data_IF_650048970783
#
_entry.id   IF_650048970783
#
_cell.length_a   1.000
_cell.length_b   1.000
_cell.length_c   1.000
_cell.angle_alpha   90.00
_cell.angle_beta   90.00
_cell.angle_gamma   90.00
#
_symmetry.space_group_name_H-M   'P 1'
#
loop_
_entity.id
_entity.type
_entity.pdbx_description
1 polymer ?
#
# COMPACT_ATOMS: atom_id res chain seq x y z
N UNK A 1 50.12 5.58 34.75
CA UNK A 1 49.69 5.23 33.41
C UNK A 1 48.54 5.20 32.93
N UNK A 2 48.53 6.78 31.98
CA UNK A 2 47.69 6.51 31.46
C UNK A 2 47.48 5.80 29.86
N UNK A 3 46.47 4.21 30.10
CA UNK A 3 45.93 3.41 29.31
C UNK A 3 45.35 4.50 27.89
N UNK A 4 46.12 4.19 27.19
CA UNK A 4 45.60 5.18 25.51
C UNK A 4 44.85 4.03 24.76
N UNK A 5 43.39 3.99 24.00
CA UNK A 5 42.07 3.79 23.68
C UNK A 5 42.94 2.82 22.77
N UNK A 6 44.05 2.46 22.15
CA UNK A 6 44.69 2.01 21.12
C UNK A 6 45.18 0.84 21.49
N UNK A 7 45.94 1.17 22.70
CA UNK A 7 46.66 -0.19 23.66
C UNK A 7 45.21 -1.23 24.08
N UNK A 8 44.27 -0.69 24.42
CA UNK A 8 43.41 -1.60 24.57
C UNK A 8 43.15 -2.99 24.28
N UNK A 9 43.30 -4.16 24.48
CA UNK A 9 42.52 -5.80 23.56
C UNK A 9 41.39 -5.01 22.53
N UNK A 10 41.34 -5.51 21.14
CA UNK A 10 40.14 -5.47 20.72
C UNK A 10 38.79 -5.54 20.67
N UNK A 11 39.16 -6.26 21.54
CA UNK A 11 37.35 -7.02 22.38
C UNK A 11 36.77 -5.63 22.82
N UNK A 12 37.91 -4.55 24.28
CA UNK A 12 37.46 -4.09 24.76
C UNK A 12 37.31 -2.88 24.01
N UNK A 13 38.06 -2.43 22.77
CA UNK A 13 37.85 -1.21 21.92
C UNK A 13 36.16 -1.19 21.31
N UNK A 14 35.70 -2.72 20.75
CA UNK A 14 34.85 -3.15 20.24
C UNK A 14 33.40 -2.42 21.37
N UNK A 15 33.34 -2.79 22.49
CA UNK A 15 32.57 -2.68 23.38
C UNK A 15 32.35 -0.51 23.97
N UNK A 16 33.87 0.06 23.83
CA UNK A 16 33.66 1.35 23.89
C UNK A 16 32.71 1.49 22.39
N UNK A 17 33.28 1.42 21.18
CA UNK A 17 32.53 1.96 20.13
C UNK A 17 31.36 1.26 19.90
N UNK A 18 30.98 0.66 20.49
CA UNK A 18 29.18 0.35 20.87
C UNK A 18 28.94 1.16 21.67
N UNK A 19 29.03 1.11 22.99
CA UNK A 19 28.91 2.29 23.97
C UNK A 19 28.93 3.62 23.14
N UNK A 20 29.51 4.21 22.45
CA UNK A 20 30.12 5.70 21.52
C UNK A 20 29.32 5.86 20.50
N UNK A 21 28.27 4.45 19.85
CA UNK A 21 27.75 4.64 18.76
C UNK A 21 26.42 4.18 18.98
N UNK A 22 26.00 2.99 19.83
CA UNK A 22 24.83 3.14 20.29
C UNK A 22 23.74 4.07 20.68
N UNK A 23 22.88 4.53 20.33
CA UNK A 23 21.48 5.54 20.86
C UNK A 23 20.26 5.25 21.15
N UNK A 24 19.52 4.95 22.50
CA UNK A 24 18.66 4.76 22.93
C UNK A 24 17.69 5.08 21.70
N UNK A 25 16.69 4.73 21.48
CA UNK A 25 16.18 5.17 20.00
C UNK A 25 16.04 4.75 18.77
N UNK A 26 17.35 4.64 18.12
CA UNK A 26 17.97 4.67 17.02
C UNK A 26 18.47 6.17 16.45
N UNK A 27 18.57 6.05 15.06
CA UNK A 27 18.50 7.10 14.66
C UNK A 27 17.22 7.30 13.60
N UNK A 28 16.71 8.56 13.69
CA UNK A 28 15.58 8.90 12.74
C UNK A 28 15.93 10.00 11.89
N UNK A 29 16.24 9.51 10.30
CA UNK A 29 15.89 10.25 8.76
C UNK A 29 15.18 11.76 9.34
N UNK A 30 16.38 12.43 8.99
CA UNK A 30 15.45 14.00 8.56
C UNK A 30 15.94 13.99 6.76
N UNK A 31 14.24 14.34 6.20
CA UNK A 31 14.67 14.22 4.40
C UNK A 31 15.11 15.52 4.38
N UNK A 32 14.59 16.74 4.95
CA UNK A 32 15.00 18.13 4.49
C UNK A 32 16.65 18.06 4.81
N UNK A 33 17.05 17.86 5.26
CA UNK A 33 18.44 17.75 5.76
C UNK A 33 19.30 16.13 4.66
N UNK A 34 18.49 15.56 4.67
CA UNK A 34 18.98 14.32 3.91
C UNK A 34 19.50 13.29 5.27
N UNK A 35 19.88 13.58 6.32
CA UNK A 35 20.76 13.22 7.10
C UNK A 35 20.13 12.67 8.36
N UNK A 36 20.46 11.68 8.98
CA UNK A 36 20.09 11.18 10.47
C UNK A 36 20.36 11.90 11.37
N UNK A 37 19.77 11.99 12.22
CA UNK A 37 19.73 12.89 14.23
C UNK A 37 19.42 11.23 14.58
N UNK A 38 19.70 11.44 16.32
CA UNK A 38 19.55 10.45 17.21
C UNK A 38 18.30 11.21 17.92
N UNK A 39 17.22 9.71 18.30
CA UNK A 39 15.84 10.20 19.40
C UNK A 39 15.55 11.13 19.18
N UNK A 40 16.68 12.05 20.02
CA UNK A 40 16.54 12.98 21.18
C UNK A 40 16.99 14.67 19.91
N UNK A 41 16.75 14.51 18.52
CA UNK A 41 17.15 15.31 17.38
C UNK A 41 18.14 15.83 17.40
N UNK A 42 19.16 15.18 18.23
CA UNK A 42 20.85 15.53 18.39
C UNK A 42 21.68 15.03 16.97
N UNK A 43 22.63 15.74 16.53
CA UNK A 43 23.58 15.46 16.04
C UNK A 43 24.12 14.10 15.60
N UNK A 44 24.26 12.96 15.14
CA UNK A 44 24.99 11.65 15.77
C UNK A 44 26.74 12.23 15.97
N UNK A 45 27.16 11.78 17.17
CA UNK A 45 28.66 12.20 17.33
C UNK A 45 29.54 10.78 17.03
N UNK A 46 30.35 11.80 15.36
CA UNK A 46 31.14 11.32 15.20
C UNK A 46 32.79 11.12 15.64
N UNK A 47 32.94 11.95 16.35
CA UNK A 47 34.60 12.67 16.45
C UNK A 47 35.27 11.55 17.10
N UNK A 48 35.40 10.36 16.87
CA UNK A 48 35.54 9.38 17.76
C UNK A 48 36.09 8.69 16.51
N UNK A 49 35.19 8.35 15.34
CA UNK A 49 35.84 7.85 13.89
C UNK A 49 36.77 8.86 13.15
N UNK A 50 36.85 10.03 13.81
CA UNK A 50 37.64 11.21 12.93
C UNK A 50 38.92 11.07 13.61
N UNK A 51 39.23 10.52 14.51
CA UNK A 51 40.52 10.78 15.64
C UNK A 51 41.64 10.35 14.49
N UNK A 52 41.48 8.91 14.06
CA UNK A 52 42.61 8.17 13.16
C UNK A 52 41.73 7.19 12.44
N UNK A 53 42.58 6.94 10.93
CA UNK A 53 42.12 5.38 10.29
C UNK A 53 42.18 3.98 11.02
N UNK A 54 42.38 4.06 11.80
CA UNK A 54 42.81 2.67 12.45
C UNK A 54 41.05 2.78 13.69
N UNK A 55 40.60 3.67 14.04
CA UNK A 55 39.62 3.57 14.71
C UNK A 55 38.48 4.14 13.54
N UNK A 56 38.85 4.52 12.53
CA UNK A 56 37.90 5.20 11.43
C UNK A 56 36.94 3.50 10.73
N UNK A 57 38.40 2.87 10.95
CA UNK A 57 37.98 1.69 9.90
C UNK A 57 37.65 0.18 10.98
N UNK A 58 37.95 0.39 12.07
CA UNK A 58 37.61 -0.81 13.11
C UNK A 58 35.77 -0.07 13.07
N UNK A 59 35.34 1.01 13.23
CA UNK A 59 33.94 1.64 13.54
C UNK A 59 33.41 1.66 12.30
N UNK A 60 33.69 1.19 10.80
CA UNK A 60 33.29 1.08 9.87
C UNK A 60 32.05 -0.02 10.12
N UNK A 61 30.59 1.16 9.76
CA UNK A 61 29.60 0.81 9.62
C UNK A 61 28.83 0.16 10.62
N UNK A 62 29.32 0.31 12.21
CA UNK A 62 28.23 0.17 13.68
C UNK A 62 27.57 0.75 13.68
N UNK A 63 27.52 2.08 13.13
CA UNK A 63 26.01 2.74 13.62
C UNK A 63 25.15 2.29 13.01
N UNK A 64 25.07 1.83 11.66
CA UNK A 64 23.85 0.98 11.03
C UNK A 64 23.74 -0.02 11.62
N UNK A 65 24.93 -1.02 11.92
CA UNK A 65 24.80 -2.53 12.56
C UNK A 65 24.07 -2.17 13.93
N UNK A 66 24.36 -1.65 14.25
CA UNK A 66 23.83 -1.49 16.08
C UNK A 66 22.54 -0.49 16.09
N UNK A 67 22.30 0.32 15.59
CA UNK A 67 20.88 0.98 15.39
C UNK A 67 19.61 1.20 14.43
N UNK A 68 18.74 1.23 14.90
CA UNK A 68 17.52 1.07 14.50
C UNK A 68 17.22 2.28 13.54
N UNK A 69 17.06 2.09 12.27
CA UNK A 69 17.11 3.38 11.35
C UNK A 69 15.30 3.83 11.11
N UNK A 70 14.96 4.85 11.67
CA UNK A 70 13.63 5.56 11.48
C UNK A 70 12.89 6.14 10.59
N UNK A 71 12.40 5.81 9.51
CA UNK A 71 11.82 6.96 8.65
C UNK A 71 10.40 6.89 9.14
N UNK A 72 9.93 8.57 8.65
CA UNK A 72 8.38 8.39 8.87
C UNK A 72 7.78 9.29 7.28
N UNK A 73 6.33 9.66 8.04
CA UNK A 73 6.03 10.25 6.47
C UNK A 73 6.19 11.47 6.75
N UNK A 74 6.58 12.07 4.98
CA UNK A 74 7.41 13.39 5.00
C UNK A 74 6.12 14.35 4.12
N UNK A 75 5.79 15.26 4.81
CA UNK A 75 5.48 16.33 3.74
C UNK A 75 6.48 17.44 3.40
N UNK A 76 6.50 17.58 1.96
CA UNK A 76 7.49 18.44 1.17
C UNK A 76 7.59 19.86 2.27
N UNK A 77 8.56 20.34 2.20
CA UNK A 77 8.61 22.07 2.93
C UNK A 77 7.96 23.10 1.63
N UNK A 78 8.42 22.95 0.67
CA UNK A 78 8.18 24.11 -0.17
C UNK A 78 6.66 23.44 -0.95
N UNK A 79 5.93 24.48 -1.42
CA UNK A 79 4.58 24.37 -1.95
C UNK A 79 4.96 23.86 -3.96
N UNK A 80 6.37 23.70 -4.02
CA UNK A 80 6.24 23.58 -5.36
C UNK A 80 6.58 21.87 -5.48
N UNK A 81 7.39 21.64 -4.60
CA UNK A 81 7.51 19.81 -4.19
C UNK A 81 6.14 19.36 -4.07
N UNK A 82 5.04 20.06 -3.11
CA UNK A 82 4.11 19.65 -2.84
C UNK A 82 3.30 19.42 -4.24
N UNK A 83 2.83 20.00 -4.69
CA UNK A 83 1.86 20.52 -6.17
C UNK A 83 3.06 19.43 -6.85
N UNK A 84 4.35 19.19 -7.14
CA UNK A 84 4.98 18.40 -8.02
C UNK A 84 4.95 16.51 -7.44
N UNK A 85 4.48 16.54 -6.07
CA UNK A 85 4.22 15.28 -5.79
C UNK A 85 2.66 15.03 -5.58
N UNK A 86 1.90 15.87 -5.59
CA UNK A 86 0.24 15.92 -5.94
C UNK A 86 0.25 15.60 -7.22
N UNK A 87 0.68 15.59 -8.54
CA UNK A 87 0.21 15.48 -9.51
C UNK A 87 1.19 14.12 -9.99
N UNK A 88 1.92 13.66 -9.33
CA UNK A 88 2.64 12.27 -9.21
C UNK A 88 1.33 11.17 -9.02
N UNK A 89 0.78 11.91 -8.19
CA UNK A 89 -0.15 10.75 -7.26
C UNK A 89 -1.55 10.83 -8.02
N UNK A 90 -1.62 12.12 -8.48
CA UNK A 90 -2.37 11.91 -9.81
C UNK A 90 -2.38 11.07 -10.89
N UNK A 91 -1.62 11.47 -11.83
CA UNK A 91 -0.93 10.69 -12.48
C UNK A 91 -1.28 9.21 -12.53
N UNK A 92 -0.52 8.29 -11.30
CA UNK A 92 -0.56 7.19 -10.91
C UNK A 92 -2.32 6.48 -10.92
N UNK A 93 -2.93 7.31 -10.26
CA UNK A 93 -4.72 7.18 -10.50
C UNK A 93 -5.07 7.03 -11.72
N UNK A 94 -5.26 8.26 -12.49
CA UNK A 94 -5.75 8.42 -14.11
C UNK A 94 -5.04 7.09 -15.05
N UNK A 95 -3.61 6.95 -15.01
CA UNK A 95 -2.90 6.04 -15.64
C UNK A 95 -3.80 4.34 -15.07
N UNK A 96 -3.73 4.26 -13.99
CA UNK A 96 -4.52 2.75 -13.83
C UNK A 96 -6.25 2.95 -14.32
N UNK A 97 -6.92 3.89 -14.18
CA UNK A 97 -8.29 4.08 -14.24
C UNK A 97 -8.62 3.89 -16.21
N UNK A 98 -7.50 4.52 -16.60
CA UNK A 98 -6.82 4.83 -17.79
C UNK A 98 -6.91 2.99 -18.61
N UNK A 99 -6.09 2.61 -17.83
CA UNK A 99 -5.99 0.79 -18.41
C UNK A 99 -7.00 -0.30 -17.75
N UNK A 100 -7.59 0.23 -16.89
CA UNK A 100 -8.38 -0.57 -16.06
C UNK A 100 -9.90 -0.60 -17.38
N UNK A 101 -10.20 0.75 -18.14
CA UNK A 101 -11.10 1.20 -19.18
C UNK A 101 -10.63 0.32 -20.37
N UNK A 102 -9.38 0.40 -20.96
CA UNK A 102 -8.75 0.66 -22.47
C UNK A 102 -8.78 -1.68 -21.89
N UNK A 103 -8.71 -2.49 -20.73
CA UNK A 103 -9.10 -3.77 -20.82
C UNK A 103 -10.69 -3.69 -21.24
N UNK A 104 -11.20 -3.29 -20.64
CA UNK A 104 -12.82 -3.39 -20.55
C UNK A 104 -13.37 -3.01 -22.46
N UNK A 105 -12.54 -2.22 -22.98
CA UNK A 105 -13.23 -1.95 -24.17
C UNK A 105 -12.37 -2.43 -25.29
N UNK A 106 -11.21 -2.74 -24.59
CA UNK A 106 -10.39 -4.33 -25.94
C UNK A 106 -11.05 -5.44 -25.45
N UNK A 107 -12.19 -5.67 -25.19
CA UNK A 107 -13.09 -7.49 -25.08
C UNK A 107 -13.26 -7.33 -26.81
N UNK A 108 -13.71 -7.24 -27.69
CA UNK A 108 -13.44 -7.58 -28.84
C UNK A 108 -12.16 -7.95 -29.80
N UNK A 109 -11.03 -7.56 -28.70
CA UNK A 109 -9.45 -7.74 -28.95
C UNK A 109 -9.14 -9.25 -28.10
N UNK A 110 -10.42 -9.64 -27.42
CA UNK A 110 -9.76 -11.00 -26.66
C UNK A 110 -9.60 -12.53 -27.26
N UNK A 111 -8.36 -12.81 -27.45
CA UNK A 111 -7.98 -14.18 -28.07
C UNK A 111 -8.43 -15.38 -27.38
N UNK A 112 -7.95 -16.53 -27.82
CA UNK A 112 -7.32 -17.92 -27.30
C UNK A 112 -6.61 -17.82 -26.52
N UNK A 113 -5.41 -17.11 -26.72
CA UNK A 113 -4.19 -16.72 -27.03
C UNK A 113 -3.85 -15.79 -25.38
N UNK A 114 -5.51 -14.95 -24.99
CA UNK A 114 -5.15 -13.97 -23.75
C UNK A 114 -5.81 -14.78 -23.19
N UNK A 115 -6.52 -15.64 -23.48
CA UNK A 115 -7.11 -16.66 -22.21
C UNK A 115 -5.97 -17.37 -21.42
N UNK A 116 -5.49 -17.82 -22.17
CA UNK A 116 -4.23 -18.84 -21.79
C UNK A 116 -3.46 -18.10 -21.41
N UNK A 117 -3.01 -16.89 -21.73
CA UNK A 117 -2.20 -16.04 -20.74
C UNK A 117 -2.72 -15.52 -19.52
N UNK A 118 -3.74 -15.31 -19.02
CA UNK A 118 -4.03 -14.56 -18.02
C UNK A 118 -4.67 -16.44 -17.00
N UNK A 119 -5.10 -17.65 -17.81
CA UNK A 119 -5.15 -18.75 -17.10
C UNK A 119 -4.15 -19.29 -16.35
N UNK A 120 -2.91 -19.14 -16.87
CA UNK A 120 -1.72 -19.09 -16.90
C UNK A 120 -1.02 -18.63 -15.79
N UNK A 121 -1.50 -17.05 -15.89
CA UNK A 121 -0.59 -16.09 -14.85
C UNK A 121 -1.38 -15.59 -13.30
N UNK A 122 -2.89 -15.51 -13.94
CA UNK A 122 -3.54 -15.13 -13.07
C UNK A 122 -5.07 -15.33 -13.51
N UNK A 123 -5.04 -16.56 -12.92
CA UNK A 123 -6.01 -17.65 -13.04
C UNK A 123 -7.36 -17.09 -12.32
N UNK A 124 -7.16 -16.68 -10.98
CA UNK A 124 -7.67 -16.00 -10.47
C UNK A 124 -9.05 -14.45 -11.25
N UNK A 125 -8.36 -13.94 -12.25
CA UNK A 125 -9.31 -13.08 -13.15
C UNK A 125 -9.83 -13.66 -14.63
N UNK A 126 -9.92 -14.91 -14.81
CA UNK A 126 -10.04 -15.65 -15.51
C UNK A 126 -11.69 -15.17 -16.02
N UNK A 127 -12.83 -15.76 -14.82
CA UNK A 127 -13.98 -14.90 -15.02
C UNK A 127 -14.40 -13.37 -14.78
N UNK A 128 -13.51 -13.01 -14.96
CA UNK A 128 -13.26 -11.14 -14.98
C UNK A 128 -13.34 -11.06 -16.71
N UNK A 129 -12.65 -11.80 -17.21
CA UNK A 129 -12.20 -12.07 -18.88
C UNK A 129 -13.49 -12.04 -19.35
N UNK A 130 -13.94 -13.24 -18.72
CA UNK A 130 -15.41 -13.85 -19.27
C UNK A 130 -16.39 -12.79 -19.83
N UNK A 131 -16.46 -12.23 -18.18
CA UNK A 131 -17.47 -11.30 -17.57
C UNK A 131 -17.24 -9.98 -19.26
N UNK A 132 -16.18 -9.26 -19.34
CA UNK A 132 -16.04 -8.02 -20.59
C UNK A 132 -16.27 -9.15 -21.47
N UNK A 133 -16.10 -10.09 -22.06
CA UNK A 133 -16.26 -10.61 -23.75
C UNK A 133 -17.84 -10.55 -23.85
N UNK A 134 -18.75 -11.10 -22.21
CA UNK A 134 -20.27 -11.26 -23.12
C UNK A 134 -20.75 -10.15 -23.27
N UNK A 135 -20.34 -8.59 -22.93
CA UNK A 135 -20.96 -7.58 -23.37
C UNK A 135 -21.91 -7.40 -21.77
N UNK A 136 -21.77 -7.93 -21.26
CA UNK A 136 -23.05 -7.67 -19.33
C UNK A 136 -22.74 -6.33 -18.95
N UNK A 137 -21.31 -5.94 -19.07
CA UNK A 137 -21.08 -4.95 -18.02
C UNK A 137 -20.01 -3.98 -18.07
N UNK A 138 -20.61 -2.69 -18.64
CA UNK A 138 -19.47 -1.38 -18.27
C UNK A 138 -19.49 -0.64 -17.21
N UNK A 139 -19.78 -1.18 -16.13
CA UNK A 139 -19.74 -0.88 -14.74
C UNK A 139 -19.09 -1.04 -14.35
N UNK A 140 -17.78 0.00 -12.90
CA UNK A 140 -16.72 -0.52 -12.39
C UNK A 140 -16.44 -1.83 -11.55
N UNK A 141 -16.31 -3.37 -11.51
CA UNK A 141 -16.03 -4.44 -11.19
C UNK A 141 -14.89 -4.12 -9.95
N UNK A 142 -14.14 -2.62 -10.29
CA UNK A 142 -12.65 -2.65 -10.46
C UNK A 142 -11.84 -2.20 -9.19
N UNK A 143 -12.23 -2.76 -7.94
CA UNK A 143 -11.45 -2.17 -6.95
C UNK A 143 -11.91 -2.91 -5.25
N UNK A 144 -12.47 -4.32 -5.60
CA UNK A 144 -12.94 -4.93 -4.48
C UNK A 144 -12.73 -6.25 -4.33
N UNK A 145 -12.19 -6.80 -5.06
CA UNK A 145 -11.40 -8.55 -4.97
C UNK A 145 -10.60 -9.36 -4.35
N UNK A 146 -9.51 -8.29 -4.90
CA UNK A 146 -7.90 -8.86 -4.83
C UNK A 146 -7.37 -7.69 -4.53
N UNK A 147 -5.65 -8.11 -4.27
CA UNK A 147 -4.70 -6.98 -3.99
C UNK A 147 -4.81 -6.14 -5.41
N UNK A 148 -4.67 -4.89 -4.49
CA UNK A 148 -4.21 -3.69 -6.29
C UNK A 148 -3.18 -4.08 -6.85
N UNK A 149 -2.16 -4.22 -5.94
CA UNK A 149 -0.95 -4.61 -7.07
C UNK A 149 -0.91 -6.23 -7.72
N UNK A 150 -1.88 -6.70 -7.59
CA UNK A 150 -1.64 -8.03 -8.48
C UNK A 150 -2.82 -7.46 -9.44
N UNK A 151 -3.62 -7.05 -9.22
CA UNK A 151 -4.79 -6.56 -10.18
C UNK A 151 -3.86 -5.57 -11.30
N UNK A 152 -3.40 -4.62 -10.87
CA UNK A 152 -2.78 -3.77 -11.83
C UNK A 152 -1.09 -4.33 -12.43
N UNK A 153 -0.72 -5.30 -11.93
CA UNK A 153 -0.21 -6.45 -12.75
C UNK A 153 -0.84 -6.93 -13.70
N UNK A 154 -1.90 -7.79 -13.41
CA UNK A 154 -2.68 -8.48 -14.34
C UNK A 154 -3.22 -7.43 -15.38
N UNK A 155 -4.28 -6.55 -15.22
CA UNK A 155 -4.50 -5.12 -16.39
C UNK A 155 -3.32 -5.11 -17.29
N UNK A 156 -1.78 -4.86 -16.55
CA UNK A 156 -0.55 -4.03 -17.58
C UNK A 156 -0.26 -5.41 -18.47
N UNK A 157 -0.35 -6.64 -17.66
CA UNK A 157 0.27 -8.07 -19.04
C UNK A 157 -0.89 -8.01 -19.04
N UNK A 158 -1.85 -8.37 -19.21
CA UNK A 158 -3.39 -8.55 -20.30
C UNK A 158 -3.20 -7.43 -21.45
N UNK A 159 -2.93 -6.27 -21.18
CA UNK A 159 -2.80 -5.33 -22.11
C UNK A 159 -1.73 -5.55 -23.19
N UNK A 160 -0.56 -5.83 -22.73
CA UNK A 160 0.68 -5.87 -23.57
C UNK A 160 0.67 -6.83 -24.71
N UNK A 161 -0.69 -8.51 -24.06
CA UNK A 161 -0.73 -9.53 -24.69
C UNK A 161 -1.66 -8.73 -26.11
N UNK A 162 -2.60 -8.15 -25.41
CA UNK A 162 -3.51 -7.60 -26.43
C UNK A 162 -3.16 -6.50 -27.50
N UNK A 163 -2.15 -6.13 -27.14
CA UNK A 163 -1.27 -5.32 -28.23
C UNK A 163 -0.82 -6.02 -29.80
N UNK A 164 -0.66 -6.90 -29.15
CA UNK A 164 -0.43 -7.60 -30.77
C UNK A 164 -1.11 -7.88 -31.44
N UNK A 165 -2.93 -7.34 -31.02
CA UNK A 165 -4.20 -7.82 -32.38
C UNK A 165 -3.96 -6.67 -33.23
N UNK A 166 -4.61 -6.32 -34.06
CA UNK A 166 -4.69 -5.67 -34.94
C UNK A 166 -5.56 -4.42 -34.87
N UNK A 167 -6.36 -5.00 -34.45
CA UNK A 167 -7.67 -4.28 -33.73
C UNK A 167 -7.88 -3.09 -32.43
N UNK A 168 -6.52 -3.88 -32.02
CA UNK A 168 -6.66 -3.28 -30.37
C UNK A 168 -6.03 -1.67 -30.18
N UNK A 169 -5.21 -1.22 -30.68
CA UNK A 169 -5.11 0.29 -31.40
C UNK A 169 -6.39 1.17 -31.04
N UNK A 170 -7.63 0.98 -32.12
CA UNK A 170 -8.95 1.24 -32.29
C UNK A 170 -9.59 1.20 -30.77
N UNK A 171 -9.72 -0.18 -30.25
CA UNK A 171 -10.75 -0.07 -28.88
C UNK A 171 -10.16 0.75 -28.06
N UNK A 172 -8.22 0.54 -27.76
CA UNK A 172 -7.84 1.35 -26.77
C UNK A 172 -7.83 3.19 -27.27
N UNK A 173 -7.60 3.72 -28.17
CA UNK A 173 -8.44 4.99 -28.74
C UNK A 173 -9.50 5.28 -28.12
N UNK A 174 -10.60 4.24 -28.43
CA UNK A 174 -12.16 4.51 -27.90
C UNK A 174 -12.16 4.82 -26.15
N UNK A 175 -11.18 3.86 -25.87
CA UNK A 175 -11.22 3.96 -24.41
C UNK A 175 -10.28 5.41 -23.31
N UNK A 176 -9.89 5.81 -24.65
CA UNK A 176 -8.38 7.38 -24.06
C UNK A 176 -9.79 8.06 -24.54
N UNK A 177 -10.70 8.22 -25.63
CA UNK A 177 -11.73 9.50 -25.68
C UNK A 177 -12.74 9.39 -25.05
N UNK A 178 -13.09 8.33 -24.13
CA UNK A 178 -14.53 8.48 -22.73
C UNK A 178 -13.34 9.41 -21.66
N UNK A 179 -13.44 10.51 -21.44
CA UNK A 179 -13.39 11.36 -20.45
C UNK A 179 -12.19 12.50 -20.45
N UNK A 180 -11.93 12.71 -21.74
CA UNK A 180 -11.17 14.12 -22.09
C UNK A 180 -12.07 14.93 -23.19
N UNK A 181 -12.04 16.45 -22.62
CA UNK A 181 -12.72 17.50 -23.55
C UNK A 181 -12.12 17.68 -25.04
N UNK A 182 -10.82 17.05 -24.71
CA UNK A 182 -9.90 17.54 -26.42
C UNK A 182 -9.71 16.67 -27.44
N UNK A 183 -10.31 17.02 -28.64
CA UNK A 183 -9.52 15.63 -29.79
C UNK A 183 -8.22 15.67 -29.43
N UNK A 184 -8.08 14.16 -29.35
CA UNK A 184 -6.72 13.60 -28.94
C UNK A 184 -6.07 13.87 -30.59
N UNK A 185 -5.09 14.27 -30.72
CA UNK A 185 -3.94 14.04 -31.24
C UNK A 185 -3.23 12.55 -30.83
N UNK A 186 -3.99 11.54 -30.92
CA UNK A 186 -3.72 10.24 -30.30
C UNK A 186 -2.10 10.20 -30.29
N UNK A 187 -1.56 10.07 -28.96
CA UNK A 187 0.00 9.81 -28.85
C UNK A 187 -0.12 8.32 -29.39
N UNK A 188 0.81 7.53 -29.76
CA UNK A 188 1.06 6.21 -30.03
C UNK A 188 0.53 5.33 -28.64
N UNK A 189 -0.34 4.05 -29.05
CA UNK A 189 -0.86 3.60 -27.63
C UNK A 189 0.72 2.60 -26.78
N UNK A 190 1.50 2.44 -28.15
CA UNK A 190 2.99 1.89 -27.75
C UNK A 190 3.11 2.63 -26.45
N UNK A 191 3.60 4.20 -26.26
CA UNK A 191 4.00 5.07 -25.43
C UNK A 191 3.44 4.67 -24.41
N UNK A 192 1.96 4.85 -24.38
CA UNK A 192 1.16 4.56 -23.30
C UNK A 192 1.42 3.33 -22.58
N UNK A 193 1.49 1.89 -23.13
CA UNK A 193 2.13 1.11 -22.52
C UNK A 193 3.08 0.95 -22.08
N UNK A 194 3.74 1.55 -22.45
CA UNK A 194 5.40 1.31 -21.86
C UNK A 194 5.28 2.45 -20.76
N UNK A 195 4.79 3.03 -20.11
CA UNK A 195 4.57 3.83 -19.05
C UNK A 195 4.63 3.12 -17.91
N UNK A 196 5.72 2.61 -17.12
CA UNK A 196 5.35 1.57 -16.20
C UNK A 196 6.32 2.41 -14.77
N UNK A 197 5.25 3.21 -14.40
CA UNK A 197 5.68 4.37 -13.18
C UNK A 197 5.98 3.32 -11.95
N UNK A 198 6.50 3.70 -11.11
CA UNK A 198 6.43 2.78 -9.84
C UNK A 198 6.11 3.74 -8.80
N UNK A 199 4.54 3.07 -7.76
CA UNK A 199 4.04 3.73 -6.81
C UNK A 199 5.03 4.39 -5.48
N UNK A 200 5.47 4.20 -5.73
CA UNK A 200 6.92 4.35 -4.56
C UNK A 200 8.02 5.54 -4.47
N UNK A 201 8.11 5.52 -6.36
CA UNK A 201 9.06 6.31 -7.16
C UNK A 201 8.84 7.04 -7.88
N UNK A 202 8.69 8.17 -7.37
CA UNK A 202 8.16 9.80 -8.10
C UNK A 202 9.39 9.64 -9.16
N UNK A 203 8.77 9.69 -10.17
CA UNK A 203 10.16 10.06 -11.46
C UNK A 203 9.91 11.93 -11.86
N UNK A 204 10.84 12.45 -12.78
CA UNK A 204 11.15 13.23 -13.31
C UNK A 204 9.13 14.44 -13.26
N UNK A 205 9.72 15.50 -13.21
CA UNK A 205 8.27 16.56 -13.70
C UNK A 205 8.16 16.30 -15.15
N UNK A 206 9.56 16.46 -15.80
CA UNK A 206 9.03 16.41 -17.11
C UNK A 206 8.59 15.11 -17.39
N UNK A 207 8.73 14.53 -16.99
CA UNK A 207 8.15 13.00 -17.42
C UNK A 207 7.03 12.61 -16.63
N UNK A 208 6.49 13.17 -16.15
CA UNK A 208 4.92 13.20 -15.31
C UNK A 208 4.27 14.16 -16.21
N UNK A 209 4.21 15.42 -16.82
CA UNK A 209 4.03 16.32 -17.62
C UNK A 209 3.66 15.77 -19.19
N UNK A 210 4.84 14.65 -19.23
CA UNK A 210 4.30 14.20 -20.67
C UNK A 210 3.48 12.97 -20.63
N UNK A 211 3.03 12.40 -18.96
CA UNK A 211 2.48 11.58 -19.22
C UNK A 211 1.20 12.21 -18.80
N UNK A 212 0.74 13.51 -18.12
CA UNK A 212 -0.42 14.04 -17.96
C UNK A 212 -0.94 14.78 -19.42
N UNK A 213 -0.18 14.95 -20.44
CA UNK A 213 -0.50 15.31 -22.18
C UNK A 213 -1.01 14.42 -22.36
N UNK A 214 -0.23 13.00 -22.58
CA UNK A 214 -0.61 11.99 -23.09
C UNK A 214 -1.97 11.59 -22.46
N UNK A 215 -2.21 11.57 -21.13
CA UNK A 215 -3.75 11.40 -20.73
C UNK A 215 -5.22 12.47 -21.16
N UNK A 216 -4.52 13.28 -21.84
CA UNK A 216 -5.41 14.11 -22.11
C UNK A 216 -5.29 16.02 -21.14
N UNK A 217 -4.59 15.47 -19.82
CA UNK A 217 -5.09 16.31 -18.47
C UNK A 217 -4.06 17.69 -18.80
N UNK A 218 -4.71 18.46 -18.50
CA UNK A 218 -4.05 19.99 -18.76
C UNK A 218 -3.05 20.14 -17.59
N UNK A 219 -1.92 20.24 -17.79
CA UNK A 219 -0.53 20.77 -17.53
C UNK A 219 -0.14 21.92 -16.97
N UNK A 220 -0.96 22.90 -17.66
CA UNK A 220 -0.75 24.54 -17.44
C UNK A 220 -1.50 25.06 -15.77
N UNK A 221 -2.53 23.99 -15.54
CA UNK A 221 -3.77 25.11 -14.47
C UNK A 221 -2.79 24.31 -13.27
N UNK A 222 -2.53 24.66 -12.11
CA UNK A 222 -2.51 24.47 -10.68
C UNK A 222 -3.95 24.68 -10.36
N UNK A 223 -5.05 23.66 -10.63
CA UNK A 223 -6.62 23.05 -10.50
C UNK A 223 -6.17 23.78 -9.13
N UNK A 224 -7.52 24.57 -8.43
CA UNK A 224 -7.21 24.60 -6.92
C UNK A 224 -7.76 23.52 -6.12
N UNK A 225 -8.51 22.22 -7.22
CA UNK A 225 -8.29 21.01 -6.65
C UNK A 225 -7.40 20.31 -5.94
N UNK A 226 -6.01 21.05 -6.56
CA UNK A 226 -4.79 20.52 -5.86
C UNK A 226 -5.03 20.42 -3.95
N UNK A 227 -5.83 21.04 -3.44
CA UNK A 227 -5.66 21.13 -2.08
C UNK A 227 -6.59 19.91 -1.73
N UNK A 228 -6.93 19.04 -2.52
CA UNK A 228 -7.85 18.34 -2.07
C UNK A 228 -6.64 16.31 -2.52
N UNK A 229 -5.35 16.81 -2.65
CA UNK A 229 -4.64 15.53 -3.31
C UNK A 229 -3.62 15.71 -1.80
N UNK A 230 -3.18 14.45 -1.93
CA UNK A 230 -2.30 13.73 -0.61
C UNK A 230 -1.02 14.13 -1.53
N UNK A 231 0.09 15.15 -0.88
CA UNK A 231 1.22 15.68 -1.03
C UNK A 231 2.14 15.34 -0.29
N UNK A 232 2.09 13.74 0.44
CA UNK A 232 3.36 12.96 1.10
C UNK A 232 3.27 12.24 0.61
N UNK A 233 5.26 12.10 0.90
CA UNK A 233 5.66 10.81 0.58
C UNK A 233 5.35 9.91 1.99
N UNK A 234 5.29 8.60 1.71
CA UNK A 234 5.09 7.49 2.56
C UNK A 234 6.80 7.41 3.46
N UNK A 235 6.74 7.00 4.34
CA UNK A 235 7.83 6.55 5.26
C UNK A 235 8.62 5.03 4.17
N UNK A 236 7.74 4.43 3.41
CA UNK A 236 8.78 3.41 2.98
C UNK A 236 9.41 4.12 1.59
N UNK A 237 8.80 4.93 0.76
CA UNK A 237 8.76 5.70 -0.34
C UNK A 237 10.45 6.50 0.25
N UNK A 238 10.48 6.74 1.49
CA UNK A 238 11.37 7.76 1.86
C UNK A 238 12.80 6.82 2.18
N UNK A 239 12.79 5.84 2.96
CA UNK A 239 13.75 4.80 3.05
C UNK A 239 14.04 3.89 1.40
N UNK A 240 13.48 3.83 0.93
CA UNK A 240 13.68 3.01 -0.72
C UNK A 240 14.89 3.99 -1.15
N UNK A 241 14.40 5.77 -1.26
CA UNK A 241 15.12 6.57 -1.82
C UNK A 241 16.34 6.64 -0.86
N UNK A 242 16.39 6.67 0.50
CA UNK A 242 17.78 7.09 0.96
C UNK A 242 18.80 5.14 1.06
N UNK A 243 18.09 4.19 0.42
CA UNK A 243 18.94 3.25 0.56
C UNK A 243 19.22 3.03 -1.09
N UNK A 244 18.73 3.63 -2.13
CA UNK A 244 18.95 3.33 -3.20
C UNK A 244 20.54 4.34 -3.65
N UNK A 245 20.58 5.63 -2.56
CA UNK A 245 21.83 6.46 -2.79
C UNK A 245 22.85 5.87 -1.75
N UNK A 246 22.82 4.62 -1.37
CA UNK A 246 23.84 4.30 -0.33
C UNK A 246 24.82 3.01 -1.68
N UNK A 247 25.83 2.54 -1.23
CA UNK A 247 26.82 1.49 -1.73
C UNK A 247 26.13 0.53 -1.24
N UNK A 248 26.24 -0.55 -2.00
CA UNK A 248 26.00 -2.30 -1.52
C UNK A 248 26.18 -2.40 -0.61
N UNK A 249 27.88 -2.26 0.09
CA UNK A 249 28.67 -2.50 0.65
C UNK A 249 28.10 -1.78 2.37
N UNK A 250 27.54 -0.48 1.85
CA UNK A 250 26.68 0.05 3.14
C UNK A 250 25.61 -0.55 3.52
N UNK A 251 24.57 -0.85 2.71
CA UNK A 251 23.44 -1.18 2.56
C UNK A 251 24.06 -2.74 3.32
N UNK A 252 24.24 -3.56 3.38
CA UNK A 252 24.66 -4.72 3.99
C UNK A 252 25.18 -4.74 5.34
N UNK A 253 25.35 -3.45 6.07
CA UNK A 253 25.49 -2.97 7.38
C UNK A 253 24.31 -2.84 7.94
N UNK A 254 23.03 -2.48 7.40
CA UNK A 254 21.92 -2.15 8.02
C UNK A 254 21.61 -2.93 8.41
N UNK A 255 20.74 -3.06 9.73
CA UNK A 255 19.86 -4.85 10.54
C UNK A 255 18.72 -4.38 10.80
N UNK A 256 18.05 -2.85 10.82
CA UNK A 256 17.09 -2.83 11.76
C UNK A 256 16.48 -1.34 10.87
N UNK A 257 15.26 -1.46 9.94
CA UNK A 257 14.44 -0.32 9.96
C UNK A 257 13.26 -0.17 10.46
N UNK A 258 12.51 1.16 10.92
CA UNK A 258 11.40 1.02 10.84
C UNK A 258 10.80 1.88 10.40
N UNK A 259 9.90 2.03 9.80
CA UNK A 259 9.05 3.10 8.94
C UNK A 259 7.60 3.34 9.80
N UNK A 260 7.28 4.98 10.40
CA UNK A 260 6.08 4.70 10.92
C UNK A 260 5.20 5.35 9.74
N UNK A 261 4.17 5.17 8.91
CA UNK A 261 3.03 5.80 8.35
C UNK A 261 2.22 6.42 9.02
N UNK A 262 2.71 7.91 9.54
CA UNK A 262 1.71 8.61 10.63
C UNK A 262 0.74 9.39 10.24
N UNK A 263 1.01 9.38 8.97
CA UNK A 263 0.10 10.46 8.08
C UNK A 263 0.12 9.66 6.79
N UNK A 264 -1.46 9.68 6.17
CA UNK A 264 -1.47 9.34 4.83
C UNK A 264 -0.88 9.91 4.14
N UNK A 265 -0.63 9.11 2.90
CA UNK A 265 0.54 9.41 1.84
C UNK A 265 0.07 9.36 0.48
N UNK A 266 0.67 9.86 -0.29
CA UNK A 266 0.11 9.60 -2.03
C UNK A 266 0.97 8.37 -2.46
N UNK A 267 -0.21 8.22 -3.88
CA UNK A 267 0.25 6.97 -4.70
C UNK A 267 0.62 5.79 -4.57
N UNK A 268 -0.86 6.02 -4.02
CA UNK A 268 -0.54 3.96 -3.58
C UNK A 268 0.30 3.43 -2.42
N UNK A 269 -0.01 4.02 -1.43
CA UNK A 269 0.88 3.87 -0.32
C UNK A 269 1.40 2.03 0.26
N UNK A 270 0.05 1.79 0.36
CA UNK A 270 -0.15 0.17 0.55
C UNK A 270 0.71 -0.54 0.27
N UNK A 271 0.94 -0.78 -1.13
CA UNK A 271 1.97 -1.18 -2.26
C UNK A 271 3.52 -1.13 -1.77
N UNK A 272 3.99 0.14 -1.41
CA UNK A 272 4.90 0.60 -1.61
C UNK A 272 6.27 -0.06 -0.09
N UNK A 273 5.61 -1.06 0.16
CA UNK A 273 6.59 -2.30 0.89
C UNK A 273 7.47 -2.85 -0.48
N UNK A 274 6.93 -3.00 -1.55
CA UNK A 274 7.47 -3.47 -2.59
C UNK A 274 8.98 -3.02 -2.93
N UNK A 275 8.78 -1.71 -2.53
CA UNK A 275 10.48 -0.69 -2.49
C UNK A 275 11.71 -1.16 -1.94
N UNK A 276 11.70 -2.37 -0.97
CA UNK A 276 12.11 -2.75 0.03
C UNK A 276 12.24 -3.66 -0.26
N UNK A 277 11.63 -5.15 -1.27
CA UNK A 277 12.16 -6.37 -1.43
C UNK A 277 13.47 -6.55 -1.85
N UNK A 278 14.80 -5.72 -2.91
CA UNK A 278 15.14 -5.57 -3.43
C UNK A 278 16.61 -6.19 -2.11
N UNK A 279 16.22 -4.88 -1.46
CA UNK A 279 17.38 -4.51 -0.75
C UNK A 279 17.53 -5.87 0.74
N UNK A 280 16.47 -6.28 1.06
CA UNK A 280 16.21 -7.18 1.69
C UNK A 280 16.67 -8.80 1.00
N UNK A 281 16.53 -9.00 -0.35
CA UNK A 281 17.39 -9.89 -0.77
C UNK A 281 18.75 -9.73 -0.95
N UNK A 282 19.53 -8.44 -1.27
CA UNK A 282 20.54 -8.18 -1.03
C UNK A 282 21.56 -8.16 0.30
N UNK A 283 20.40 -8.41 1.34
CA UNK A 283 20.81 -8.00 2.82
C UNK A 283 19.95 -9.46 3.71
N UNK A 284 20.58 -10.72 4.36
CA UNK A 284 19.37 -11.39 4.22
C UNK A 284 19.46 -11.13 5.84
N UNK A 285 20.30 -10.19 6.78
CA UNK A 285 20.26 -9.76 8.07
C UNK A 285 19.21 -8.42 8.11
N UNK A 286 19.35 -7.93 7.50
CA UNK A 286 17.66 -6.47 7.06
C UNK A 286 16.62 -7.56 7.41
N UNK A 287 15.95 -6.01 8.70
CA UNK A 287 14.63 -6.28 9.17
C UNK A 287 13.98 -5.12 9.10
N UNK A 288 12.62 -5.41 8.74
CA UNK A 288 11.46 -4.14 8.16
C UNK A 288 10.45 -4.27 8.84
N UNK A 289 10.18 -2.85 9.40
CA UNK A 289 9.02 -3.15 10.78
C UNK A 289 8.13 -1.97 9.57
N UNK A 290 6.79 -2.16 9.51
CA UNK A 290 6.75 -1.08 8.57
C UNK A 290 4.92 -0.67 9.87
N UNK A 291 4.94 0.76 10.29
CA UNK A 291 4.18 0.51 11.34
C UNK A 291 3.04 1.86 10.48
N UNK A 292 1.97 1.33 10.54
CA UNK A 292 0.58 2.00 9.86
C UNK A 292 -0.56 2.41 10.53
N UNK A 293 -0.30 3.78 10.84
CA UNK A 293 -1.10 4.70 12.51
C UNK A 293 -2.50 4.33 11.43
N UNK A 294 -3.49 3.31 11.91
CA UNK A 294 -5.00 3.02 11.75
C UNK A 294 -5.73 4.47 11.08
N UNK A 295 -5.56 5.03 12.37
CA UNK A 295 -6.63 6.70 12.26
C UNK A 295 -6.10 7.69 11.15
N UNK A 296 -4.56 7.83 11.26
CA UNK A 296 -4.28 9.08 10.64
C UNK A 296 -3.52 8.88 9.18
N UNK A 297 -3.35 7.58 9.47
CA UNK A 297 -2.42 7.21 7.42
C UNK A 297 -4.26 6.72 7.61
N UNK A 298 -4.26 5.15 7.58
CA UNK A 298 -5.25 4.21 6.52
C UNK A 298 -7.15 4.68 6.69
N UNK A 299 -7.77 4.86 7.95
CA UNK A 299 -8.82 5.18 7.82
C UNK A 299 -8.73 6.77 7.25
N UNK A 300 -8.25 8.05 7.46
CA UNK A 300 -7.82 8.91 6.87
C UNK A 300 -8.01 8.67 5.29
N UNK A 301 -7.12 7.93 4.36
CA UNK A 301 -6.76 7.51 2.83
C UNK A 301 -8.53 6.70 2.60
N UNK A 302 -8.96 6.36 3.39
CA UNK A 302 -10.26 5.54 2.73
C UNK A 302 -11.57 6.79 2.67
N UNK A 303 -11.60 7.82 3.68
CA UNK A 303 -11.99 8.87 3.26
C UNK A 303 -12.14 9.82 2.04
N UNK A 304 -10.82 9.50 1.58
CA UNK A 304 -10.40 10.01 -0.12
C UNK A 304 -11.10 9.35 -1.22
N UNK A 305 -11.38 7.77 -0.54
CA UNK A 305 -11.67 6.96 -2.27
C UNK A 305 -13.10 7.03 -2.66
N UNK A 306 -13.91 7.56 -1.74
CA UNK A 306 -15.50 8.02 -2.33
C UNK A 306 -15.61 8.83 -3.49
N UNK A 307 -14.75 9.08 -3.94
CA UNK A 307 -15.18 9.16 -5.38
C UNK A 307 -15.73 11.72 -5.41
N UNK A 308 -14.42 12.30 -6.26
CA UNK A 308 -14.57 13.45 -6.11
C UNK A 308 -15.32 14.68 -4.98
N UNK A 309 -14.34 15.49 -4.66
CA UNK A 309 -14.37 16.47 -3.81
C UNK A 309 -14.33 15.76 -2.50
N UNK A 310 -13.08 16.16 -1.43
CA UNK A 310 -13.31 16.35 0.06
C UNK A 310 -14.81 16.71 0.64
N UNK A 311 -15.97 15.88 0.35
CA UNK A 311 -17.03 16.44 1.54
C UNK A 311 -16.53 15.68 2.35
N UNK A 312 -16.35 16.85 3.35
CA UNK A 312 -15.80 16.54 4.63
C UNK A 312 -16.37 15.66 5.73
N UNK A 313 -16.21 14.09 5.34
CA UNK A 313 -17.39 13.14 6.05
C UNK A 313 -16.70 13.30 7.16
N UNK A 314 -17.63 13.69 8.41
CA UNK A 314 -17.13 14.10 9.62
C UNK A 314 -17.29 12.98 10.12
N UNK A 315 -17.41 12.05 9.63
CA UNK A 315 -17.30 10.30 10.26
C UNK A 315 -17.13 9.50 9.31
N UNK A 316 -15.80 8.40 10.15
CA UNK A 316 -15.70 7.20 9.77
C UNK A 316 -16.29 6.61 9.40
N UNK A 317 -17.23 5.91 8.24
CA UNK A 317 -18.09 4.85 8.58
C UNK A 317 -17.52 3.79 8.81
N UNK A 318 -18.31 2.55 9.14
CA UNK A 318 -17.72 1.49 10.17
C UNK A 318 -17.16 0.27 9.03
N UNK A 319 -18.34 0.52 7.63
CA UNK A 319 -18.63 -0.30 6.46
C UNK A 319 -17.23 -0.05 5.63
N UNK A 320 -16.59 1.08 5.71
CA UNK A 320 -15.20 1.24 4.88
C UNK A 320 -14.02 0.86 5.88
N UNK A 321 -14.21 0.83 6.79
CA UNK A 321 -13.02 0.18 7.95
C UNK A 321 -12.50 -0.63 7.30
N UNK A 322 -13.40 -2.12 7.18
CA UNK A 322 -12.45 -3.33 6.53
C UNK A 322 -11.82 -3.15 4.83
N UNK A 323 -12.65 -2.79 4.43
CA UNK A 323 -11.86 -2.39 3.10
C UNK A 323 -10.43 -1.44 3.46
N UNK A 324 -10.57 -0.32 4.11
CA UNK A 324 -9.34 0.26 4.30
C UNK A 324 -8.38 -0.55 5.32
N UNK A 325 -8.98 -1.62 5.70
CA UNK A 325 -7.63 -2.47 6.71
C UNK A 325 -7.01 -3.92 5.67
N UNK A 326 -8.12 -4.11 4.92
CA UNK A 326 -7.94 -5.16 3.74
C UNK A 326 -6.73 -4.68 2.62
N UNK A 327 -6.28 -3.51 2.26
CA UNK A 327 -5.67 -2.91 1.04
C UNK A 327 -4.39 -3.02 1.79
N UNK A 328 -4.10 -2.89 3.02
CA UNK A 328 -2.93 -2.34 3.89
C UNK A 328 -2.31 -4.50 4.14
N UNK A 329 -3.38 -4.74 4.91
CA UNK A 329 -3.28 -6.35 4.96
C UNK A 329 -2.87 -7.70 3.98
N UNK A 330 -3.92 -7.18 2.96
CA UNK A 330 -3.44 -7.78 1.58
C UNK A 330 -2.36 -7.62 0.88
N UNK A 331 -1.89 -6.73 0.88
CA UNK A 331 -0.40 -5.90 0.02
C UNK A 331 0.74 -6.49 1.04
N UNK A 332 0.67 -6.24 2.10
CA UNK A 332 1.34 -6.79 2.93
C UNK A 332 1.58 -8.56 2.87
N UNK A 333 0.73 -9.38 2.82
CA UNK A 333 0.44 -10.45 2.47
C UNK A 333 0.97 -10.80 1.06
N UNK A 334 1.31 -10.29 -0.21
CA UNK A 334 1.06 -10.37 -1.04
C UNK A 334 2.88 -9.83 -1.47
N UNK A 335 3.63 -9.48 -0.31
CA UNK A 335 5.16 -9.29 -0.71
C UNK A 335 6.23 -10.72 -0.54
N UNK A 336 5.72 -11.93 0.19
CA UNK A 336 6.15 -13.13 -0.64
C UNK A 336 6.08 -13.69 -1.99
N UNK A 337 4.58 -12.95 -2.53
CA UNK A 337 4.88 -13.62 -4.04
C UNK A 337 5.64 -12.51 -5.10
N UNK A 338 5.99 -11.55 -4.29
CA UNK A 338 6.86 -10.73 -5.43
C UNK A 338 8.48 -10.59 -4.74
N UNK A 339 8.95 -11.78 -4.36
CA UNK A 339 9.70 -12.75 -3.55
C UNK A 339 10.20 -11.27 -2.40
N UNK A 340 9.44 -10.91 -1.65
CA UNK A 340 10.19 -10.67 -0.32
C UNK A 340 10.47 -11.74 0.72
N UNK A 341 12.35 -12.00 1.23
CA UNK A 341 12.27 -12.90 2.17
C UNK A 341 11.56 -13.04 3.21
N UNK A 342 11.51 -14.60 3.48
CA UNK A 342 10.58 -14.65 4.77
C UNK A 342 11.29 -14.06 5.97
N UNK A 343 10.20 -13.39 7.21
CA UNK A 343 10.93 -13.40 7.94
C UNK A 343 11.61 -11.87 7.85
N UNK A 344 11.83 -11.11 6.75
CA UNK A 344 12.83 -9.85 6.46
C UNK A 344 11.02 -8.35 6.77
N UNK A 345 10.47 -8.94 6.63
CA UNK A 345 9.39 -7.57 6.81
C UNK A 345 8.14 -8.02 7.80
N UNK A 346 7.44 -6.91 8.48
CA UNK A 346 6.51 -6.94 9.55
C UNK A 346 5.69 -5.93 9.04
N UNK A 347 4.48 -6.12 9.22
CA UNK A 347 3.24 -5.21 8.76
C UNK A 347 2.45 -4.96 10.52
N UNK A 348 3.12 -3.80 11.55
CA UNK A 348 2.41 -3.29 12.44
C UNK A 348 0.66 -2.58 12.16
N UNK A 349 0.17 -2.89 12.66
CA UNK A 349 -1.43 -2.11 12.42
C UNK A 349 -1.51 -1.35 13.94
N UNK A 350 -0.84 -0.01 13.76
CA UNK A 350 -0.58 0.90 14.98
C UNK A 350 -1.59 1.78 15.32
N UNK A 351 -1.91 1.14 16.44
CA UNK A 351 -3.64 1.95 17.26
C UNK A 351 -3.15 2.84 18.54
N UNK A 352 -1.36 3.41 18.34
CA UNK A 352 -1.21 4.08 19.52
C UNK A 352 -1.65 5.54 19.96
N UNK A 353 -2.58 5.40 18.91
CA UNK A 353 -2.94 7.02 18.28
C UNK A 353 -4.37 7.23 20.10
N UNK A 354 -5.04 5.72 19.89
CA UNK A 354 -6.02 5.68 20.94
C UNK A 354 -6.33 3.79 20.74
N UNK A 355 -5.78 3.54 21.66
CA UNK A 355 -5.86 1.51 21.71
C UNK A 355 -7.00 1.41 21.95
N UNK A 356 -7.60 1.39 22.61
CA UNK A 356 -8.91 1.21 23.50
C UNK A 356 -9.93 1.50 21.73
N UNK A 357 -10.03 2.69 20.71
CA UNK A 357 -10.65 2.66 19.86
C UNK A 357 -10.53 1.88 18.91
N UNK A 358 -9.04 1.81 18.73
CA UNK A 358 -8.54 1.02 17.47
C UNK A 358 -8.93 -0.67 17.49
N UNK A 359 -9.22 -1.68 19.01
CA UNK A 359 -9.98 -2.44 19.54
C UNK A 359 -11.46 -2.77 19.12
N UNK A 360 -12.06 -1.29 19.18
CA UNK A 360 -13.53 -1.38 18.52
C UNK A 360 -13.81 -1.18 17.20
N UNK A 361 -12.88 -0.95 16.31
CA UNK A 361 -12.12 -0.65 15.04
C UNK A 361 -12.19 -1.81 14.39
N UNK A 362 -11.39 -2.96 15.17
CA UNK A 362 -10.46 -4.45 15.03
C UNK A 362 -11.79 -5.28 14.83
N UNK A 363 -12.66 -4.99 16.00
CA UNK A 363 -14.26 -5.59 16.28
C UNK A 363 -14.73 -5.23 14.86
N UNK A 364 -14.92 -4.52 14.26
CA UNK A 364 -16.03 -4.31 12.77
C UNK A 364 -15.41 -5.50 11.82
N UNK A 365 -13.56 -5.24 11.48
CA UNK A 365 -13.11 -6.27 10.78
C UNK A 365 -13.24 -7.44 11.21
N UNK A 366 -13.02 -8.05 12.47
CA UNK A 366 -13.93 -9.00 12.84
C UNK A 366 -15.18 -9.73 11.94
N UNK A 367 -16.05 -8.77 12.46
CA UNK A 367 -17.47 -9.04 12.85
C UNK A 367 -17.49 -9.02 10.85
N UNK A 368 -16.99 -8.52 10.10
CA UNK A 368 -17.34 -8.24 8.66
C UNK A 368 -16.74 -9.36 8.18
N UNK A 369 -15.19 -9.96 8.62
CA UNK A 369 -14.76 -11.35 8.21
C UNK A 369 -15.79 -12.38 8.17
N UNK A 370 -16.70 -12.30 9.38
CA UNK A 370 -17.34 -13.50 10.09
C UNK A 370 -18.80 -13.18 8.64
N UNK A 371 -18.98 -12.26 8.72
CA UNK A 371 -19.94 -11.79 7.81
C UNK A 371 -20.00 -13.01 6.32
N UNK A 372 -18.60 -12.52 5.98
CA UNK A 372 -18.32 -12.71 4.37
C UNK A 372 -18.38 -14.70 4.87
N UNK A 373 -17.95 -14.87 5.46
CA UNK A 373 -17.25 -16.35 5.61
C UNK A 373 -18.95 -17.00 5.86
N UNK A 374 -19.68 -16.55 6.75
CA UNK A 374 -20.85 -16.71 6.78
C UNK A 374 -21.85 -16.69 5.67
N UNK A 375 -21.81 -16.06 4.73
CA UNK A 375 -22.20 -16.02 3.15
C UNK A 375 -21.71 -16.53 2.49
N UNK A 376 -20.46 -17.31 2.30
CA UNK A 376 -19.69 -18.43 1.74
C UNK A 376 -20.39 -19.56 2.10
N UNK A 377 -20.26 -20.06 3.54
CA UNK A 377 -20.93 -21.21 3.87
C UNK A 377 -22.64 -21.68 3.23
N UNK A 378 -23.19 -20.18 3.60
CA UNK A 378 -24.28 -20.82 3.65
C UNK A 378 -24.79 -20.99 1.98
N UNK A 379 -23.83 -20.31 0.70
CA UNK A 379 -23.76 -20.44 -0.50
C UNK A 379 -23.22 -21.79 -0.67
N UNK A 380 -22.01 -22.71 -0.01
CA UNK A 380 -22.24 -24.17 -0.29
C UNK A 380 -22.80 -24.80 0.29
N UNK A 381 -23.82 -25.18 1.31
CA UNK A 381 -24.92 -25.37 1.71
C UNK A 381 -25.77 -25.78 1.20
N UNK A 382 -25.86 -24.67 0.18
CA UNK A 382 -27.15 -24.48 -0.66
C UNK A 382 -28.58 -23.75 0.27
N UNK A 383 -28.03 -23.26 1.33
CA UNK A 383 -29.05 -22.15 1.95
C UNK A 383 -29.47 -21.38 1.65
N UNK A 384 -28.60 -20.99 0.37
CA UNK A 384 -28.96 -19.43 -0.35
C UNK A 384 -28.20 -19.79 -1.91
N UNK A 385 -28.73 -19.18 -2.62
CA UNK A 385 -28.69 -19.57 -4.67
C UNK A 385 -27.00 -19.40 -4.44
N UNK A 386 -26.28 -20.15 -5.25
CA UNK A 386 -25.14 -19.56 -5.42
C UNK A 386 -24.87 -18.83 -6.30
N UNK A 387 -24.23 -17.79 -5.86
CA UNK A 387 -23.67 -16.29 -6.55
C UNK A 387 -22.88 -16.88 -7.88
N UNK A 388 -22.88 -16.15 -8.87
CA UNK A 388 -21.67 -16.49 -9.56
C UNK A 388 -20.74 -15.26 -9.19
N UNK A 389 -19.72 -15.57 -10.15
CA UNK A 389 -18.11 -14.89 -9.32
C UNK A 389 -18.58 -13.46 -9.00
N UNK A 390 -19.25 -12.82 -10.14
CA UNK A 390 -19.77 -11.06 -10.00
C UNK A 390 -20.54 -10.42 -9.33
N UNK A 391 -21.49 -11.52 -8.76
CA UNK A 391 -22.33 -11.14 -7.86
C UNK A 391 -22.13 -11.82 -6.15
N UNK A 392 -21.29 -12.79 -6.26
CA UNK A 392 -20.50 -12.64 -4.80
C UNK A 392 -19.63 -11.00 -4.70
N UNK A 393 -18.80 -10.93 -5.91
CA UNK A 393 -17.85 -9.55 -5.25
C UNK A 393 -18.39 -8.46 -5.44
N UNK A 394 -19.90 -8.42 -5.86
CA UNK A 394 -21.00 -7.05 -5.40
C UNK A 394 -21.65 -7.33 -4.06
N UNK A 395 -21.58 -8.28 -4.01
CA UNK A 395 -22.54 -8.48 -2.33
C UNK A 395 -21.90 -7.09 -1.79
N UNK A 396 -22.31 -6.36 -0.30
CA UNK A 396 -21.42 -5.28 0.12
C UNK A 396 -20.82 -6.39 1.47
N UNK A 397 -21.07 -7.32 1.90
CA UNK A 397 -20.33 -8.06 2.94
C UNK A 397 -19.20 -8.90 2.78
N UNK A 398 -19.17 -8.45 1.02
CA UNK A 398 -17.58 -9.30 0.61
C UNK A 398 -16.98 -7.83 0.35
N UNK A 399 -15.62 -7.68 1.27
CA UNK A 399 -14.15 -7.26 1.37
C UNK A 399 -13.31 -7.37 0.64
N UNK A 400 -13.32 -8.83 0.45
CA UNK A 400 -11.43 -9.13 0.04
C UNK A 400 -11.38 -10.71 -0.13
N UNK A 401 -11.44 -11.11 -0.95
CA UNK A 401 -11.01 -12.47 -1.08
C UNK A 401 -9.50 -13.05 -0.07
N UNK A 402 -9.71 -14.10 0.90
CA UNK A 402 -9.07 -14.92 1.58
C UNK A 402 -9.01 -13.87 3.15
N UNK A 403 -9.48 -12.82 3.13
CA UNK A 403 -9.40 -11.98 4.43
C UNK A 403 -9.65 -12.18 5.66
N UNK A 404 -10.58 -12.82 6.11
CA UNK A 404 -10.86 -13.86 6.74
C UNK A 404 -10.47 -14.45 7.35
N UNK A 405 -9.17 -15.88 6.38
CA UNK A 405 -8.35 -16.10 7.02
C UNK A 405 -7.07 -15.75 7.80
N UNK A 406 -7.37 -14.70 6.74
CA UNK A 406 -5.53 -14.04 7.02
C UNK A 406 -5.83 -13.29 8.85
N UNK A 407 -7.01 -12.49 8.76
CA UNK A 407 -7.80 -11.87 10.33
C UNK A 407 -7.14 -12.98 11.56
N UNK A 408 -7.98 -14.07 11.33
CA UNK A 408 -7.85 -15.26 11.88
C UNK A 408 -6.73 -15.78 12.38
N UNK A 409 -5.26 -15.49 11.05
CA UNK A 409 -4.11 -15.83 11.55
C UNK A 409 -3.38 -14.56 12.34
N UNK A 410 -3.70 -13.23 11.81
CA UNK A 410 -3.38 -11.92 12.81
C UNK A 410 -3.72 -12.39 14.41
N UNK A 411 -4.88 -12.42 14.54
CA UNK A 411 -5.69 -13.28 15.57
C UNK A 411 -4.48 -13.92 16.74
N UNK A 412 -4.59 -14.97 15.75
CA UNK A 412 -4.03 -16.30 16.42
C UNK A 412 -1.94 -16.09 16.22
N UNK A 413 -1.43 -15.11 15.66
CA UNK A 413 -0.43 -14.48 16.21
C UNK A 413 0.63 -15.16 14.94
N UNK A 414 -0.15 -15.85 13.81
CA UNK A 414 0.65 -16.68 13.01
C UNK A 414 0.86 -15.77 11.77
N UNK A 415 0.31 -14.30 11.80
CA UNK A 415 0.46 -13.78 10.70
C UNK A 415 1.97 -12.93 10.59
N UNK A 416 2.50 -12.42 9.32
CA UNK A 416 3.31 -11.19 9.32
C UNK A 416 2.79 -9.89 9.68
N UNK A 417 1.14 -9.67 9.53
CA UNK A 417 0.85 -8.79 9.97
C UNK A 417 0.48 -8.71 11.50
N UNK A 418 0.69 -7.51 12.24
CA UNK A 418 0.74 -7.57 13.67
C UNK A 418 0.41 -6.50 14.38
N UNK A 419 -0.70 -6.33 15.45
CA UNK A 419 -1.45 -5.23 16.08
C UNK A 419 -0.87 -4.62 17.23
N UNK A 420 -0.53 -3.67 17.86
CA UNK A 420 -0.20 -3.48 18.92
C UNK A 420 -1.38 -2.97 19.87
N UNK A 421 -2.31 -3.31 19.80
CA UNK A 421 -3.70 -2.87 20.41
C UNK A 421 -4.62 -4.39 20.23
N UNK A 422 -5.44 -4.44 21.57
CA UNK A 422 -5.97 -5.94 21.31
C UNK A 422 -7.01 -6.59 20.62
N UNK A 423 -6.77 -7.34 19.96
CA UNK A 423 -7.63 -8.16 18.49
C UNK A 423 -8.64 -8.86 18.77
N UNK A 424 -8.84 -9.34 19.94
CA UNK A 424 -9.96 -10.22 20.54
C UNK A 424 -10.04 -11.49 19.86
N UNK A 425 -11.05 -11.81 19.77
CA UNK A 425 -11.51 -13.57 18.81
C UNK A 425 -12.18 -13.37 18.02
N UNK A 426 -12.28 -14.28 16.66
CA UNK A 426 -13.41 -14.19 16.05
C UNK A 426 -14.68 -14.18 16.41
N UNK A 427 -15.56 -13.71 15.50
CA UNK A 427 -16.67 -13.75 15.77
C UNK A 427 -17.59 -15.52 15.33
N UNK A 428 -18.13 -15.74 15.94
CA UNK A 428 -19.15 -17.21 15.64
C UNK A 428 -19.52 -16.99 14.22
N UNK A 429 -18.82 -17.84 12.78
CA UNK A 429 -19.87 -17.33 11.70
C UNK A 429 -20.81 -18.35 11.68
N UNK A 430 -20.85 -19.91 12.76
CA UNK A 430 -22.18 -20.26 12.89
C UNK A 430 -23.17 -19.67 13.21
N UNK A 431 -23.03 -18.77 14.48
CA UNK A 431 -23.96 -18.18 14.98
C UNK A 431 -24.66 -17.06 14.20
N UNK A 432 -23.50 -16.55 13.32
CA UNK A 432 -24.23 -15.92 12.09
C UNK A 432 -24.77 -15.93 11.39
N UNK A 433 -24.93 -17.18 10.58
CA UNK A 433 -25.53 -18.36 10.13
C UNK A 433 -26.85 -18.44 10.72
N UNK A 434 -26.99 -18.98 11.67
CA UNK A 434 -27.94 -19.07 12.54
C UNK A 434 -29.25 -18.09 12.90
N UNK A 435 -28.76 -16.56 13.59
CA UNK A 435 -29.56 -15.95 13.33
C UNK A 435 -30.14 -14.87 12.48
N UNK A 436 -29.33 -15.38 10.99
CA UNK A 436 -29.87 -14.66 9.67
C UNK A 436 -30.32 -15.73 8.55
N UNK A 437 -30.39 -17.14 8.94
CA UNK A 437 -30.83 -17.78 8.01
C UNK A 437 -31.91 -17.66 7.09
N UNK A 438 -33.19 -16.94 7.82
CA UNK A 438 -34.62 -16.47 7.21
C UNK A 438 -34.36 -14.77 6.42
N UNK A 439 -33.13 -14.97 6.00
CA UNK A 439 -32.84 -13.02 5.37
C UNK A 439 -32.54 -13.73 3.74
N UNK A 440 -33.37 -13.10 2.95
CA UNK A 440 -32.80 -12.89 1.51
C UNK A 440 -32.01 -12.18 1.80
N UNK A 441 -31.52 -11.87 0.53
CA UNK A 441 -30.15 -11.53 -0.06
C UNK A 441 -30.08 -9.86 0.33
N UNK A 442 -31.10 -9.22 -0.30
CA UNK A 442 -31.19 -7.69 -0.08
C UNK A 442 -30.77 -7.49 1.80
N UNK A 443 -31.71 -8.41 2.30
CA UNK A 443 -32.05 -8.46 3.94
C UNK A 443 -30.56 -8.20 4.01
N UNK A 444 -29.69 -9.67 3.60
CA UNK A 444 -28.56 -9.83 4.43
C UNK A 444 -27.66 -8.42 4.32
N UNK A 445 -27.66 -7.90 3.54
CA UNK A 445 -27.24 -6.63 3.01
C UNK A 445 -27.55 -5.35 3.51
N UNK A 446 -28.31 -4.99 3.84
CA UNK A 446 -29.39 -4.32 4.91
C UNK A 446 -29.14 -4.64 6.62
N UNK A 447 -28.65 -5.96 6.71
CA UNK A 447 -28.36 -6.03 8.20
C UNK A 447 -26.77 -5.85 8.43
N UNK A 448 -25.94 -6.59 7.71
CA UNK A 448 -24.31 -6.55 7.45
C UNK A 448 -24.21 -4.71 7.86
N UNK A 449 -24.77 -3.77 7.14
CA UNK A 449 -24.64 -2.48 7.23
C UNK A 449 -24.88 -1.64 8.60
N UNK A 450 -25.62 -2.73 9.62
CA UNK A 450 -26.34 -2.59 10.50
C UNK A 450 -24.56 -2.58 11.58
N UNK A 451 -24.03 -1.63 11.21
CA UNK A 451 -22.70 -1.67 12.48
C UNK A 451 -23.19 -0.66 13.62
N UNK A 452 -22.55 -1.69 14.58
CA UNK A 452 -22.31 -0.68 15.94
C UNK A 452 -20.90 -0.71 16.48
N UNK A 453 -20.24 0.62 16.69
CA UNK A 453 -20.95 1.84 16.05
C UNK A 453 -21.19 2.00 14.57
N UNK A 454 -21.88 2.83 14.38
CA UNK A 454 -22.67 2.93 13.07
C UNK A 454 -20.92 4.00 12.34
N UNK A 455 -20.39 4.53 12.62
CA UNK A 455 -19.15 5.52 12.52
C UNK A 455 -18.53 5.84 14.16
N UNK A 456 -17.64 5.96 13.11
CA UNK A 456 -16.45 6.62 14.52
C UNK A 456 -16.10 8.21 14.12
N UNK A 457 -16.19 8.65 15.34
CA UNK A 457 -15.04 10.71 15.39
C UNK A 457 -13.84 10.07 15.20
N UNK A 458 -13.34 10.72 14.14
CA UNK A 458 -11.86 10.82 13.47
C UNK A 458 -10.98 11.75 14.61
N UNK A 459 -9.78 11.18 15.11
CA UNK A 459 -9.14 12.30 16.57
C UNK A 459 -8.70 13.44 15.86
N UNK A 460 -8.79 13.60 14.27
CA UNK A 460 -7.81 14.83 13.46
C UNK A 460 -9.30 15.60 14.01
N UNK A 461 -10.42 15.55 14.33
CA UNK A 461 -11.78 16.46 14.48
C UNK A 461 -11.72 17.82 15.24
N UNK A 462 -10.98 17.16 16.14
CA UNK A 462 -10.79 18.30 17.44
C UNK A 462 -9.49 19.24 17.20
N UNK A 463 -8.78 19.53 15.70
CA UNK A 463 -7.77 20.50 15.62
C UNK A 463 -7.59 21.11 15.06
N UNK A 464 -9.01 21.36 14.38
CA UNK A 464 -8.93 22.64 13.38
C UNK A 464 -9.86 23.81 13.17
#
# INVERSE_FOLDING_TARGET
MTATLLQLPRELRDLIYRFYILDEGGYIYNPATRKFKNANGRLIDLALSLTCRQVATEMRGLALELNTLTFKTWTPDTETERISNARFAETIQWLDMHRNRSLIYAAPCYTSETFDAVAHSYPQYLPLLEIYNNDMWRGSLLNRSETPSIYRAFVTSTLETLSEHPFFVFCAEKALSLGTSRKWDAPSIEEYLAINFQPWKKPSDEEIAKVLLLLGLDTTSPRDEYRGYNVRYSAAAMASRYLCNLSFQTRRKIRHIVLHEDKDSSAQPECHGQALILFCQENPHLRIERRVDLWNNMCRAALHYRGFTRVYVNALLSCDVSRAVALWVMEAEALATHGMPANAFTLVLDGSADAAKSSLMFEIVRRDCAWQEAFDICSKRGDIATPSWAERRKHRCFIHEGLPRIVEQIIKGQSLVRCNFEVGEMWDTERVIEENRTLDIPSWDDKWLQHNPRSFDPPWKVAE
#
